data_IF_303596321332
#
_entry.id   IF_303596321332
#
_cell.length_a   1.000
_cell.length_b   1.000
_cell.length_c   1.000
_cell.angle_alpha   90.00
_cell.angle_beta   90.00
_cell.angle_gamma   90.00
#
_symmetry.space_group_name_H-M   'P 1'
#
loop_
_entity.id
_entity.type
_entity.pdbx_description
1 polymer ?
#
# COMPACT_ATOMS: atom_id res chain seq x y z
N UNK A 1 8.59 -5.26 3.46
CA UNK A 1 7.40 -4.86 5.22
C UNK A 1 5.94 -5.42 4.72
N UNK A 2 5.45 -6.09 5.44
CA UNK A 2 4.08 -6.79 5.32
C UNK A 2 2.86 -6.22 6.24
N UNK A 3 1.60 -6.25 6.34
CA UNK A 3 0.61 -6.06 7.02
C UNK A 3 1.05 -7.11 7.82
N UNK A 4 0.26 -8.49 7.88
CA UNK A 4 0.31 -9.40 8.84
C UNK A 4 1.20 -10.21 8.19
N UNK A 5 1.06 -11.72 9.58
CA UNK A 5 2.27 -12.54 8.79
C UNK A 5 1.85 -13.44 8.18
N UNK A 6 0.46 -13.29 7.73
CA UNK A 6 -0.78 -14.05 6.67
C UNK A 6 0.24 -13.95 5.46
N UNK A 7 0.16 -12.59 4.92
CA UNK A 7 0.41 -12.54 3.67
C UNK A 7 2.29 -12.20 3.54
N UNK A 8 2.97 -12.28 4.89
CA UNK A 8 4.43 -12.66 4.83
C UNK A 8 4.55 -14.04 4.22
N UNK A 9 3.90 -14.74 4.46
CA UNK A 9 4.54 -16.11 4.95
C UNK A 9 5.05 -16.52 3.58
N UNK A 10 4.17 -16.73 2.44
CA UNK A 10 4.48 -17.40 1.28
C UNK A 10 5.53 -16.76 0.76
N UNK A 11 5.86 -15.15 0.97
CA UNK A 11 7.34 -15.23 0.16
C UNK A 11 8.24 -15.38 1.65
N UNK A 12 8.17 -15.62 2.56
CA UNK A 12 9.30 -16.35 3.24
C UNK A 12 9.66 -17.49 3.00
N UNK A 13 8.67 -18.29 2.90
CA UNK A 13 8.49 -19.82 2.65
C UNK A 13 9.35 -20.13 1.04
N UNK A 14 8.91 -18.94 0.51
CA UNK A 14 9.29 -19.11 -1.53
C UNK A 14 10.87 -19.44 -1.26
N UNK A 15 11.39 -19.08 -2.51
CA UNK A 15 12.88 -19.21 -3.43
C UNK A 15 13.28 -18.14 -3.14
N UNK A 16 12.46 -16.77 -2.88
CA UNK A 16 12.89 -14.98 -2.77
C UNK A 16 13.12 -15.05 -1.33
N UNK A 17 12.38 -16.11 -0.12
CA UNK A 17 12.52 -15.59 0.96
C UNK A 17 13.81 -15.16 1.94
N UNK A 18 14.78 -15.47 0.87
CA UNK A 18 16.42 -15.16 1.47
C UNK A 18 17.16 -14.13 1.20
N UNK A 19 16.36 -13.27 0.24
CA UNK A 19 16.43 -12.43 -0.85
C UNK A 19 16.46 -10.85 0.30
N UNK A 20 15.68 -10.67 1.01
CA UNK A 20 15.30 -9.77 1.90
C UNK A 20 15.10 -10.02 3.38
N UNK A 21 14.97 -8.87 3.90
CA UNK A 21 14.73 -8.92 5.53
C UNK A 21 13.02 -8.47 5.58
N UNK A 22 12.51 -9.36 6.05
CA UNK A 22 11.06 -9.27 6.41
C UNK A 22 10.63 -8.50 7.42
N UNK A 23 9.33 -7.73 7.58
CA UNK A 23 9.40 -7.20 8.75
C UNK A 23 7.64 -6.96 8.61
N UNK A 24 7.18 -6.83 9.63
CA UNK A 24 5.65 -6.49 9.92
C UNK A 24 5.36 -5.15 10.21
N UNK A 25 4.49 -4.49 9.72
CA UNK A 25 3.77 -3.20 10.30
C UNK A 25 2.93 -2.99 10.67
N UNK A 26 2.23 -4.03 10.61
CA UNK A 26 0.80 -3.98 11.24
C UNK A 26 -0.42 -3.66 10.31
N UNK A 27 -1.67 -3.27 10.81
CA UNK A 27 -2.83 -3.17 10.30
C UNK A 27 -3.20 -1.85 10.09
N UNK A 28 -3.54 -0.60 9.39
CA UNK A 28 -3.91 0.17 9.62
C UNK A 28 -2.18 1.55 9.21
N UNK A 29 -2.78 2.95 9.17
CA UNK A 29 -1.82 3.55 8.41
C UNK A 29 -0.82 4.18 9.68
N UNK A 30 -1.21 4.19 10.83
CA UNK A 30 -1.05 4.85 12.44
C UNK A 30 0.16 3.52 12.79
N UNK A 31 -0.46 2.32 13.03
CA UNK A 31 0.78 1.00 13.07
C UNK A 31 1.61 0.93 12.31
N UNK A 32 1.44 1.06 10.73
CA UNK A 32 2.58 0.99 9.75
C UNK A 32 3.61 2.22 9.92
N UNK A 33 3.15 3.40 10.28
CA UNK A 33 3.57 4.40 10.04
C UNK A 33 4.95 4.26 11.17
N UNK A 34 3.89 3.80 12.56
CA UNK A 34 4.76 3.83 13.89
C UNK A 34 6.34 2.53 13.60
N UNK A 35 6.12 1.70 13.00
CA UNK A 35 6.70 0.45 12.56
C UNK A 35 7.89 0.47 11.69
N UNK A 36 7.33 1.27 10.41
CA UNK A 36 8.21 1.90 9.97
C UNK A 36 9.44 2.85 9.81
N UNK A 37 8.82 3.82 10.83
CA UNK A 37 10.18 5.15 11.40
C UNK A 37 10.79 4.02 12.47
N UNK A 38 10.49 2.67 13.25
CA UNK A 38 11.16 2.06 13.69
C UNK A 38 12.40 1.26 12.91
N UNK A 39 11.67 0.56 12.14
CA UNK A 39 12.57 0.05 11.13
C UNK A 39 13.56 0.58 10.60
N UNK A 40 13.23 1.76 10.29
CA UNK A 40 14.15 2.81 9.54
C UNK A 40 15.19 3.16 10.38
N UNK A 41 14.80 3.52 11.32
CA UNK A 41 15.82 4.15 12.59
C UNK A 41 16.70 3.32 12.71
N UNK A 42 16.17 1.76 13.03
CA UNK A 42 17.39 0.83 13.28
C UNK A 42 18.20 -0.14 12.38
N UNK A 43 17.57 0.25 10.85
CA UNK A 43 18.51 -0.38 10.27
C UNK A 43 19.23 0.29 8.82
N UNK A 44 18.32 1.51 8.70
CA UNK A 44 18.99 2.43 7.28
C UNK A 44 19.12 1.67 6.42
N UNK A 45 17.73 0.86 5.61
CA UNK A 45 17.76 0.49 4.33
C UNK A 45 18.13 0.90 3.44
N UNK A 46 18.46 1.03 2.46
CA UNK A 46 18.58 1.80 1.36
C UNK A 46 17.67 1.65 0.08
N UNK A 47 16.81 0.63 0.37
CA UNK A 47 15.08 0.85 -0.12
C UNK A 47 14.53 -0.26 0.96
N UNK A 48 13.42 0.22 0.99
CA UNK A 48 12.02 -0.04 1.33
C UNK A 48 10.56 -0.39 0.85
N UNK A 49 10.38 -1.79 0.60
CA UNK A 49 9.33 -2.43 -0.06
C UNK A 49 7.99 -2.46 0.96
N UNK A 50 6.81 -1.54 0.47
CA UNK A 50 5.05 -2.17 1.62
C UNK A 50 4.64 -3.06 0.46
N UNK A 51 4.45 -4.69 0.72
CA UNK A 51 3.84 -5.23 0.17
C UNK A 51 2.43 -6.00 1.05
N UNK A 52 1.39 -5.98 0.40
CA UNK A 52 -0.03 -6.67 0.64
C UNK A 52 -1.19 -6.47 -0.11
N UNK A 53 -2.13 -6.55 0.19
CA UNK A 53 -3.27 -7.13 -0.47
C UNK A 53 -4.37 -5.26 -0.73
N UNK A 54 -4.87 -5.53 -1.46
CA UNK A 54 -6.02 -4.11 -1.55
C UNK A 54 -7.36 -4.69 -2.19
N UNK A 55 -8.49 -3.62 -2.43
CA UNK A 55 -9.82 -3.64 -3.22
C UNK A 55 -9.57 -3.39 -3.82
N UNK A 56 -10.03 -3.10 -4.82
CA UNK A 56 -10.13 -2.72 -6.00
C UNK A 56 -11.49 -2.03 -6.71
N UNK A 57 -11.91 -1.02 -7.35
CA UNK A 57 -13.03 0.13 -7.54
C UNK A 57 -13.40 -1.65 -8.73
N UNK A 58 -14.83 -1.21 -8.51
CA UNK A 58 -15.03 -2.44 -9.68
C UNK A 58 -15.01 -2.15 -11.14
N UNK A 59 -14.85 -0.80 -11.69
CA UNK A 59 -14.83 0.14 -12.80
C UNK A 59 -13.62 0.37 -13.36
N UNK A 60 -12.57 -0.06 -12.40
CA UNK A 60 -11.24 0.16 -13.02
C UNK A 60 -10.59 -0.47 -13.89
N UNK A 61 -10.70 -1.71 -14.35
CA UNK A 61 -10.65 -3.23 -15.10
C UNK A 61 -9.35 -4.12 -14.16
N UNK A 62 -9.36 -3.84 -13.46
CA UNK A 62 -8.91 -4.51 -12.32
C UNK A 62 -9.35 -6.27 -12.12
N UNK A 63 -8.75 -7.01 -12.25
CA UNK A 63 -9.07 -8.84 -11.61
C UNK A 63 -8.64 -8.79 -10.03
N UNK A 64 -9.09 -9.75 -9.76
CA UNK A 64 -8.81 -10.21 -8.27
C UNK A 64 -7.31 -11.54 -8.72
N UNK A 65 -5.84 -11.49 -8.28
CA UNK A 65 -4.96 -11.90 -8.57
C UNK A 65 -4.26 -10.78 -9.22
N UNK A 66 -4.74 -9.23 -10.34
CA UNK A 66 -3.41 -9.09 -10.38
C UNK A 66 -2.57 -7.98 -9.47
N UNK A 67 -1.63 -7.77 -9.64
CA UNK A 67 -0.60 -6.87 -8.78
C UNK A 67 0.05 -6.31 -9.53
N UNK A 68 -0.35 -4.66 -8.72
CA UNK A 68 -0.45 -3.18 -8.66
C UNK A 68 0.96 -2.62 -8.06
N UNK A 69 1.44 -1.47 -8.73
CA UNK A 69 2.11 -0.73 -8.10
C UNK A 69 1.77 0.46 -7.85
N UNK A 70 2.11 0.74 -6.68
CA UNK A 70 1.46 2.62 -5.79
C UNK A 70 2.11 3.57 -6.47
N UNK A 71 1.75 4.53 -6.82
CA UNK A 71 2.38 5.72 -7.50
C UNK A 71 1.96 6.88 -6.13
N UNK A 72 0.55 6.97 -5.99
CA UNK A 72 0.49 8.23 -5.10
C UNK A 72 -1.08 7.31 -3.92
N UNK A 73 -0.64 7.92 -2.51
CA UNK A 73 -1.71 7.66 -1.49
C UNK A 73 -3.02 8.45 -0.82
N UNK A 74 -3.81 8.14 -1.02
CA UNK A 74 -4.83 9.39 -0.60
C UNK A 74 -5.23 8.92 0.79
N UNK A 75 -5.20 9.77 1.86
CA UNK A 75 -5.49 9.76 3.18
C UNK A 75 -6.99 9.83 3.00
N UNK A 76 -7.71 9.27 2.64
CA UNK A 76 -9.16 9.61 2.15
C UNK A 76 -9.87 9.30 3.03
N UNK A 77 -9.92 8.96 4.29
CA UNK A 77 -11.00 9.43 5.61
C UNK A 77 -10.17 10.27 6.44
N UNK A 78 -9.35 11.22 6.13
CA UNK A 78 -8.40 11.94 6.71
C UNK A 78 -9.67 13.44 6.48
N UNK A 79 -10.73 13.80 7.19
CA UNK A 79 -11.55 14.70 7.16
C UNK A 79 -12.50 15.44 8.15
N UNK A 80 -13.72 16.10 7.72
CA UNK A 80 -14.57 16.06 8.58
C UNK A 80 -16.03 16.26 7.61
N UNK A 81 -16.50 15.94 8.46
CA UNK A 81 -18.62 15.66 7.62
C UNK A 81 -19.15 17.15 8.57
N UNK A 82 -19.31 17.70 7.20
CA UNK A 82 -20.33 18.46 7.18
C UNK A 82 -21.65 18.62 6.76
N UNK A 83 -22.74 18.50 6.96
CA UNK A 83 -24.25 18.64 5.93
C UNK A 83 -24.63 17.08 5.22
N UNK A 84 -23.69 15.95 6.15
CA UNK A 84 -23.63 14.58 5.65
C UNK A 84 -22.67 14.75 4.28
N UNK A 85 -21.69 15.66 4.41
CA UNK A 85 -20.70 15.83 2.85
C UNK A 85 -19.43 15.41 3.75
N UNK A 86 -18.48 14.90 3.07
CA UNK A 86 -17.11 15.07 3.43
C UNK A 86 -16.10 15.37 2.96
N UNK A 87 -15.50 16.28 4.01
CA UNK A 87 -14.81 17.46 3.63
C UNK A 87 -13.22 17.03 3.69
N UNK A 88 -12.20 16.47 2.93
CA UNK A 88 -10.67 15.93 3.02
C UNK A 88 -10.31 17.31 3.48
N UNK A 89 -9.35 16.65 4.55
CA UNK A 89 -8.18 17.99 5.34
C UNK A 89 -6.90 17.78 4.39
N UNK A 90 -5.65 18.44 4.17
CA UNK A 90 -4.33 18.39 4.08
C UNK A 90 -3.71 17.78 4.79
N UNK A 91 -2.92 16.66 4.58
CA UNK A 91 -2.10 15.89 5.16
C UNK A 91 -1.03 16.51 6.17
N UNK A 92 -0.18 17.61 5.10
CA UNK A 92 0.95 18.32 5.63
C UNK A 92 0.57 19.50 5.96
N UNK A 93 -0.83 19.74 6.28
CA UNK A 93 -1.16 21.28 7.06
C UNK A 93 -1.06 22.20 6.47
N UNK A 94 -0.44 22.31 5.40
CA UNK A 94 -0.41 23.76 4.62
C UNK A 94 -1.30 23.75 3.39
N UNK A 95 -1.61 22.80 2.94
CA UNK A 95 -2.49 23.15 1.48
C UNK A 95 -3.50 22.14 1.79
N UNK A 96 -5.14 23.02 1.29
CA UNK A 96 -6.05 22.30 1.71
C UNK A 96 -7.14 21.53 0.65
N UNK A 97 -5.82 21.62 -0.13
CA UNK A 97 -5.64 20.52 -1.73
C UNK A 97 -4.99 18.58 -1.83
N UNK A 98 -4.17 18.92 -0.57
CA UNK A 98 -3.33 17.56 -1.06
C UNK A 98 -3.74 16.81 0.36
N UNK A 99 -4.46 15.96 0.31
CA UNK A 99 -4.97 14.82 1.16
C UNK A 99 -4.13 13.80 0.45
N UNK A 100 -3.25 13.83 -0.22
CA UNK A 100 -2.18 12.32 -0.48
C UNK A 100 -0.81 12.69 -0.39
N UNK A 101 0.26 11.51 -0.61
CA UNK A 101 1.60 11.78 -0.67
C UNK A 101 1.70 10.99 -1.88
N UNK A 102 2.79 11.46 -2.70
CA UNK A 102 3.34 10.96 -3.97
C UNK A 102 4.15 10.31 -3.94
N UNK A 103 4.64 8.81 -4.42
CA UNK A 103 5.78 8.42 -4.15
C UNK A 103 7.07 8.76 -5.55
N UNK A 104 8.30 9.64 -5.14
CA UNK A 104 9.09 10.28 -5.85
C UNK A 104 9.89 9.28 -6.49
N UNK A 105 9.94 7.74 -5.57
CA UNK A 105 10.91 6.66 -6.23
C UNK A 105 10.88 6.32 -7.54
N UNK A 106 11.90 6.08 -8.37
CA UNK A 106 12.01 5.44 -10.19
C UNK A 106 12.33 4.11 -9.33
N UNK A 107 11.32 3.10 -9.89
CA UNK A 107 11.48 1.63 -9.98
C UNK A 107 11.11 1.16 -11.47
N UNK A 108 11.49 0.27 -11.42
CA UNK A 108 11.54 -0.83 -12.71
C UNK A 108 10.09 -0.96 -12.69
N UNK A 109 9.46 -0.39 -13.83
CA UNK A 109 7.81 -0.83 -14.39
C UNK A 109 7.45 -1.88 -15.09
N UNK A 110 7.68 -3.06 -13.81
CA UNK A 110 7.10 -4.50 -13.98
C UNK A 110 5.52 -4.16 -13.65
N UNK A 111 4.92 -3.66 -13.12
CA UNK A 111 3.35 -3.33 -12.83
C UNK A 111 2.75 -2.33 -13.34
N UNK A 112 1.47 -2.38 -13.60
CA UNK A 112 0.43 -1.46 -13.61
C UNK A 112 0.66 -0.23 -12.55
N UNK A 113 0.73 1.08 -12.59
CA UNK A 113 0.83 1.89 -11.87
C UNK A 113 -0.46 2.33 -11.53
N UNK A 114 -0.99 2.67 -10.55
CA UNK A 114 -2.09 3.42 -9.74
C UNK A 114 -2.26 4.07 -8.74
N UNK A 115 -3.16 4.70 -8.38
CA UNK A 115 -3.40 5.74 -7.41
C UNK A 115 -4.27 4.62 -6.58
N UNK A 116 -4.12 5.01 -4.86
CA UNK A 116 -4.31 4.00 -4.05
C UNK A 116 -5.48 4.98 -2.81
N UNK A 117 -6.25 4.51 -2.27
CA UNK A 117 -7.16 4.93 -1.26
C UNK A 117 -6.52 4.45 0.06
N UNK A 118 -5.74 5.46 0.96
CA UNK A 118 -5.52 4.61 2.48
C UNK A 118 -6.95 5.23 3.52
N UNK A 119 -7.71 4.11 3.68
CA UNK A 119 -8.80 3.75 4.92
C UNK A 119 -8.66 3.15 6.22
N UNK A 120 -9.71 3.64 7.38
CA UNK A 120 -9.43 3.18 8.51
C UNK A 120 -10.43 2.20 8.58
N UNK A 121 -11.69 2.06 7.63
CA UNK A 121 -12.54 0.69 7.45
C UNK A 121 -12.71 0.39 6.10
N UNK A 122 -12.67 -0.64 5.62
CA UNK A 122 -12.62 -0.82 4.25
C UNK A 122 -13.67 -1.24 3.87
N UNK A 123 -13.89 -0.38 2.11
CA UNK A 123 -15.12 0.06 1.67
C UNK A 123 -16.31 1.07 2.51
N UNK A 124 -15.51 1.96 3.44
CA UNK A 124 -16.27 3.22 3.72
C UNK A 124 -16.72 4.11 2.85
N UNK A 125 -18.08 4.32 2.76
CA UNK A 125 -18.54 5.58 1.97
C UNK A 125 -17.99 6.40 2.34
N UNK A 126 -17.80 7.10 4.13
CA UNK A 126 -17.17 8.05 4.47
C UNK A 126 -15.77 8.22 4.14
N UNK A 127 -15.66 8.94 2.51
CA UNK A 127 -13.96 8.82 2.12
C UNK A 127 -14.05 10.22 1.49
N UNK A 128 -12.83 10.99 1.17
CA UNK A 128 -12.84 11.82 -0.07
C UNK A 128 -13.46 11.31 -0.95
N UNK A 129 -14.09 11.89 -2.32
CA UNK A 129 -13.35 11.18 -3.82
C UNK A 129 -12.42 11.90 -3.88
N UNK A 130 -11.38 10.69 -4.94
CA UNK A 130 -10.38 10.45 -5.67
C UNK A 130 -10.21 9.80 -6.42
N UNK A 131 -9.06 9.66 -7.25
CA UNK A 131 -8.73 9.27 -8.74
C UNK A 131 -8.16 7.59 -8.32
N UNK A 132 -8.39 7.14 -7.08
CA UNK A 132 -7.95 6.14 -6.93
C UNK A 132 -8.74 4.78 -7.50
N UNK A 133 -7.78 4.01 -8.11
CA UNK A 133 -8.32 2.28 -8.34
C UNK A 133 -8.48 1.30 -7.26
N UNK A 134 -7.58 1.99 -6.83
CA UNK A 134 -8.11 0.43 -5.44
C UNK A 134 -7.90 1.33 -3.47
N UNK A 135 -8.35 0.63 -2.63
CA UNK A 135 -8.19 0.59 -1.13
C UNK A 135 -7.21 -0.51 -0.74
N UNK A 136 -6.53 0.58 0.44
CA UNK A 136 -5.85 -0.60 1.48
C UNK A 136 -6.07 0.45 2.60
N UNK A 137 -5.00 0.04 3.88
CA UNK A 137 -5.07 0.70 4.93
C UNK A 137 -4.04 0.88 5.60
N UNK A 138 -2.54 0.80 5.08
CA UNK A 138 -1.33 0.99 5.56
C UNK A 138 -0.79 2.16 4.96
N UNK A 139 -0.78 2.17 3.11
CA UNK A 139 0.06 2.85 2.62
C UNK A 139 0.58 4.51 2.91
N UNK A 140 -0.84 5.26 3.11
CA UNK A 140 -0.42 6.42 3.44
C UNK A 140 0.40 7.06 4.69
N UNK A 141 0.16 5.75 5.97
CA UNK A 141 1.41 6.08 6.67
C UNK A 141 2.43 5.71 6.39
N UNK A 142 2.90 4.76 5.40
CA UNK A 142 4.08 4.26 4.75
C UNK A 142 4.73 5.39 4.25
N UNK A 143 3.82 6.34 3.20
CA UNK A 143 4.69 7.09 2.20
C UNK A 143 4.75 8.20 3.14
N UNK A 144 3.97 8.22 3.96
CA UNK A 144 4.37 9.57 5.21
C UNK A 144 6.00 9.84 5.57
N UNK A 145 5.92 8.19 6.41
CA UNK A 145 6.88 8.53 7.22
C UNK A 145 8.61 8.43 5.77
N UNK A 146 8.20 7.23 4.30
CA UNK A 146 9.42 7.15 3.75
C UNK A 146 9.92 8.65 2.87
N UNK A 147 8.58 9.30 2.91
CA UNK A 147 8.99 10.44 2.46
C UNK A 147 9.54 11.68 3.42
N UNK A 148 9.11 11.00 4.31
CA UNK A 148 10.00 12.89 5.69
C UNK A 148 10.81 11.95 5.68
N UNK A 149 11.62 11.33 5.33
CA UNK A 149 12.87 10.40 6.16
C UNK A 149 13.99 10.06 4.73
N UNK A 150 12.96 10.37 3.55
CA UNK A 150 14.19 10.63 2.24
C UNK A 150 14.18 9.22 1.89
N UNK A 151 13.83 7.74 2.28
CA UNK A 151 14.29 6.83 2.31
C UNK A 151 13.53 6.24 0.77
N UNK A 152 14.29 5.86 -0.28
CA UNK A 152 13.93 5.11 -1.63
C UNK A 152 12.73 4.02 -1.06
N UNK A 153 11.54 4.20 -1.36
CA UNK A 153 10.40 3.13 -1.57
C UNK A 153 9.77 2.39 -2.84
N UNK A 154 8.74 1.49 -2.33
CA UNK A 154 8.09 1.10 -3.08
C UNK A 154 6.58 0.50 -2.47
N UNK A 155 5.62 0.48 -3.33
CA UNK A 155 4.40 -0.17 -2.80
C UNK A 155 4.00 -1.18 -3.60
N UNK A 156 3.86 -2.57 -3.34
CA UNK A 156 2.74 -3.29 -4.25
C UNK A 156 1.73 -3.86 -3.51
N UNK A 157 1.12 -3.87 -4.48
CA UNK A 157 -0.84 -4.38 -3.83
C UNK A 157 -1.20 -5.63 -5.06
N UNK A 158 -1.64 -6.49 -4.65
CA UNK A 158 -2.54 -7.83 -4.91
C UNK A 158 -3.88 -7.58 -4.61
N UNK A 159 -4.73 -7.96 -6.05
CA UNK A 159 -6.20 -7.32 -5.60
C UNK A 159 -7.07 -8.42 -5.33
N UNK A 160 -7.43 -8.53 -3.77
CA UNK A 160 -8.37 -9.85 -3.65
C UNK A 160 -9.93 -9.46 -3.34
N UNK A 161 -9.82 -8.74 -3.41
CA UNK A 161 -11.44 -8.10 -3.58
C UNK A 161 -11.69 -6.93 -4.49
N UNK A 162 -13.35 -6.90 -4.21
CA UNK A 162 -13.60 -5.41 -4.47
C UNK A 162 -14.34 -4.90 -3.82
N UNK A 163 -14.07 -3.77 -3.90
CA UNK A 163 -14.61 -2.63 -2.93
C UNK A 163 -15.93 -2.81 -2.32
N UNK A 164 -16.27 -2.82 -1.20
CA UNK A 164 -17.88 -2.77 -0.71
C UNK A 164 -17.92 -4.55 -1.16
N UNK A 165 -17.35 -5.40 -1.42
CA UNK A 165 -17.47 -6.84 -1.34
C UNK A 165 -17.28 -7.30 0.27
N UNK A 166 -18.52 -8.46 0.37
CA UNK A 166 -18.42 -9.73 1.45
C UNK A 166 -17.03 -10.21 1.47
N UNK A 167 -16.50 -10.03 2.62
CA UNK A 167 -15.39 -10.61 3.10
C UNK A 167 -15.37 -12.02 2.84
N UNK A 168 -16.37 -12.64 2.65
CA UNK A 168 -16.41 -14.36 2.73
C UNK A 168 -15.89 -14.18 0.98
N UNK A 169 -16.09 -13.51 0.29
CA UNK A 169 -16.34 -13.59 -1.32
C UNK A 169 -14.33 -13.34 -1.33
N UNK A 170 -13.57 -12.99 -0.63
CA UNK A 170 -12.22 -12.22 -0.64
C UNK A 170 -11.69 -12.99 -1.24
N UNK A 171 -10.76 -13.28 -2.47
CA UNK A 171 -9.28 -14.21 -2.85
C UNK A 171 -8.10 -13.91 -2.21
N UNK A 172 -8.43 -13.62 -0.41
CA UNK A 172 -7.02 -13.72 -0.04
C UNK A 172 -6.28 -14.88 0.43
N UNK A 173 -5.93 -16.00 0.36
CA UNK A 173 -5.00 -16.76 -0.22
C UNK A 173 -4.72 -17.18 -1.78
N UNK A 174 -5.37 -16.52 -2.40
CA UNK A 174 -4.99 -16.34 -4.12
C UNK A 174 -4.08 -15.57 -4.41
N UNK A 175 -4.52 -14.29 -3.80
CA UNK A 175 -4.06 -12.45 -3.79
C UNK A 175 -2.41 -12.68 -3.08
N UNK A 176 -2.52 -13.31 -1.84
CA UNK A 176 -1.16 -13.52 -1.45
C UNK A 176 -0.09 -14.49 -1.59
N UNK A 177 -0.45 -15.76 -2.44
CA UNK A 177 0.04 -16.28 -3.24
C UNK A 177 0.92 -15.81 -4.36
N UNK A 178 0.17 -15.29 -4.99
CA UNK A 178 0.46 -14.18 -6.11
C UNK A 178 1.40 -12.90 -5.44
N UNK A 179 0.96 -12.50 -5.09
CA UNK A 179 2.14 -11.22 -4.24
C UNK A 179 3.07 -11.44 -3.74
N UNK A 180 3.45 -13.07 -3.20
CA UNK A 180 4.83 -13.41 -2.59
C UNK A 180 5.91 -13.84 -4.57
N UNK A 181 5.41 -13.93 -4.87
CA UNK A 181 6.15 -14.27 -6.58
C UNK A 181 6.10 -12.83 -7.06
N UNK A 182 5.53 -11.88 -7.67
CA UNK A 182 5.42 -10.81 -7.73
C UNK A 182 6.22 -9.97 -7.14
N UNK A 183 6.73 -9.78 -5.39
CA UNK A 183 7.63 -9.48 -4.85
C UNK A 183 8.74 -9.81 -5.38
N UNK A 184 9.24 -11.50 -5.56
CA UNK A 184 10.37 -11.94 -5.66
C UNK A 184 10.78 -11.55 -7.05
N UNK A 185 10.11 -11.03 -8.27
CA UNK A 185 10.35 -11.03 -9.28
C UNK A 185 10.07 -9.39 -9.26
N UNK A 186 9.61 -8.58 -8.62
CA UNK A 186 10.36 -7.02 -8.14
C UNK A 186 11.51 -6.95 -7.66
N UNK A 187 11.87 -7.61 -6.50
CA UNK A 187 13.45 -7.10 -5.84
C UNK A 187 14.55 -7.74 -6.81
N UNK A 188 14.43 -8.79 -7.64
CA UNK A 188 15.41 -9.11 -8.66
C UNK A 188 15.19 -7.89 -9.53
N UNK A 189 14.42 -7.47 -10.23
CA UNK A 189 14.18 -6.04 -10.86
C UNK A 189 15.07 -4.80 -10.38
N UNK A 190 14.64 -4.64 -9.47
CA UNK A 190 15.56 -3.30 -8.56
C UNK A 190 17.05 -3.52 -8.62
N UNK A 191 17.32 -4.89 -8.23
CA UNK A 191 18.55 -5.13 -7.75
C UNK A 191 19.44 -4.94 -9.27
N UNK A 192 18.85 -5.00 -10.45
CA UNK A 192 19.52 -5.02 -11.69
C UNK A 192 18.74 -3.61 -12.00
N UNK A 193 18.50 -2.65 -11.77
CA UNK A 193 17.81 -1.14 -11.81
C UNK A 193 19.20 -0.61 -11.36
N UNK A 194 19.79 -0.65 -10.62
CA UNK A 194 20.59 0.09 -9.42
C UNK A 194 22.03 0.80 -10.14
#
# INVERSE_FOLDING_TARGET
MYPTWVEARPFMLGSAGGTAEVWRCGIGAVECAARTAGVLAARRPDFILLAGIAGAHPSVGLAKGDTVMVSREYAADVGTLREGRFIPLPVDGNDVKNNFYDNPTSVPPLFRSVASDTVAVAGTPVRAESAACIENMEGAGFFAVCGALGVPFAELRCISNYIGEERGRWRIAEAVGRLAEDVGRFIDAVREWS
#
